data_IF_956052071054
#
_entry.id   IF_956052071054
#
_cell.length_a   1.000
_cell.length_b   1.000
_cell.length_c   1.000
_cell.angle_alpha   90.00
_cell.angle_beta   90.00
_cell.angle_gamma   90.00
#
_symmetry.space_group_name_H-M   'P 1'
#
loop_
_entity.id
_entity.type
_entity.pdbx_description
1 polymer ?
#
# COMPACT_ATOMS: atom_id res chain seq x y z
N UNK A 1 15.47 19.34 -20.99
CA UNK A 1 16.50 19.22 -19.53
C UNK A 1 16.76 17.62 -19.14
N UNK A 2 18.01 17.59 -18.30
CA UNK A 2 17.47 16.49 -17.87
C UNK A 2 16.83 16.03 -16.46
N UNK A 3 16.31 15.12 -16.26
CA UNK A 3 15.31 15.10 -14.55
C UNK A 3 16.26 13.97 -13.93
N UNK A 4 16.97 14.32 -12.70
CA UNK A 4 17.28 13.23 -11.75
C UNK A 4 16.22 12.28 -11.18
N UNK A 5 16.16 11.10 -11.07
CA UNK A 5 15.64 10.68 -10.16
C UNK A 5 16.28 9.70 -9.44
N UNK A 6 16.08 8.75 -8.57
CA UNK A 6 16.24 7.72 -7.81
C UNK A 6 15.33 6.49 -7.49
N UNK A 7 15.62 5.22 -7.89
CA UNK A 7 14.76 3.99 -8.09
C UNK A 7 14.62 3.62 -6.25
N UNK A 8 13.63 3.51 -5.83
CA UNK A 8 13.27 2.85 -4.47
C UNK A 8 12.08 1.46 -4.78
N UNK A 9 12.16 0.61 -3.52
CA UNK A 9 11.43 -0.23 -3.36
C UNK A 9 10.85 -0.16 -2.32
N UNK A 10 9.19 -0.59 -1.82
CA UNK A 10 9.25 -1.52 -0.32
C UNK A 10 8.76 -2.46 -0.87
N UNK A 11 9.56 -3.89 -0.51
CA UNK A 11 8.88 -5.09 -0.62
C UNK A 11 8.97 -5.53 -2.05
N UNK A 12 9.32 -4.80 -2.54
CA UNK A 12 9.60 -5.45 -4.01
C UNK A 12 8.46 -3.98 -5.02
N UNK A 13 7.74 -3.75 -4.15
CA UNK A 13 6.98 -2.59 -5.03
C UNK A 13 7.99 -1.20 -5.42
N UNK A 14 7.96 -1.03 -6.69
CA UNK A 14 9.44 -0.08 -7.18
C UNK A 14 8.97 0.93 -7.88
N UNK A 15 9.31 2.31 -6.94
CA UNK A 15 8.98 3.18 -7.45
C UNK A 15 10.44 3.94 -7.97
N UNK A 16 9.95 5.24 -8.78
CA UNK A 16 10.35 6.19 -9.24
C UNK A 16 10.38 7.67 -8.69
N UNK A 17 11.23 7.80 -7.91
CA UNK A 17 11.33 9.41 -7.10
C UNK A 17 12.17 10.29 -7.31
N UNK A 18 11.15 11.39 -7.60
CA UNK A 18 11.57 12.73 -8.29
C UNK A 18 11.80 13.23 -7.27
N UNK A 19 12.84 14.47 -7.02
CA UNK A 19 12.85 15.66 -6.11
C UNK A 19 12.34 16.59 -6.70
N UNK A 20 10.83 17.29 -6.50
CA UNK A 20 10.23 18.35 -6.61
C UNK A 20 10.05 18.96 -5.97
N UNK A 21 10.65 19.38 -4.92
CA UNK A 21 10.34 20.70 -3.82
C UNK A 21 10.87 22.05 -4.25
N UNK A 22 11.31 22.10 -5.70
CA UNK A 22 11.84 23.45 -6.12
C UNK A 22 9.93 24.42 -6.99
N UNK A 23 8.83 23.23 -6.95
CA UNK A 23 7.38 23.36 -8.13
C UNK A 23 6.54 22.53 -7.13
N UNK A 24 5.56 22.99 -6.89
CA UNK A 24 4.45 22.79 -6.37
C UNK A 24 3.26 21.94 -7.22
N UNK A 25 4.05 21.49 -8.48
CA UNK A 25 3.47 20.98 -10.31
C UNK A 25 4.39 19.79 -10.23
N UNK A 26 3.89 18.57 -10.16
CA UNK A 26 4.87 17.46 -10.79
C UNK A 26 5.55 17.70 -11.80
N UNK A 27 6.87 17.27 -12.01
CA UNK A 27 7.75 17.90 -13.33
C UNK A 27 7.05 16.65 -14.34
N UNK A 28 6.42 16.17 -14.36
CA UNK A 28 6.20 15.14 -15.74
C UNK A 28 4.50 14.81 -15.41
N UNK A 29 4.17 15.48 -16.71
CA UNK A 29 2.48 14.67 -17.05
C UNK A 29 2.38 12.63 -16.95
N UNK A 30 1.15 12.37 -16.86
CA UNK A 30 0.78 11.44 -17.01
C UNK A 30 1.06 10.65 -17.87
N UNK A 31 1.32 10.80 -18.88
CA UNK A 31 1.27 9.98 -20.06
C UNK A 31 3.15 10.02 -20.20
N UNK A 32 4.05 11.13 -19.72
CA UNK A 32 5.45 10.81 -19.69
C UNK A 32 5.94 9.65 -18.27
N UNK A 33 4.67 9.80 -16.97
CA UNK A 33 5.18 8.73 -16.41
C UNK A 33 4.92 7.51 -16.67
N UNK A 34 4.00 7.80 -17.33
CA UNK A 34 3.43 5.76 -18.41
C UNK A 34 4.65 5.37 -18.84
N UNK A 35 5.30 6.07 -19.77
CA UNK A 35 6.13 5.75 -20.64
C UNK A 35 7.89 5.70 -20.13
N UNK A 36 8.03 6.22 -18.93
CA UNK A 36 9.08 6.14 -18.08
C UNK A 36 8.71 4.86 -17.26
N UNK A 37 7.67 4.36 -16.74
CA UNK A 37 6.96 3.37 -15.82
C UNK A 37 7.65 2.30 -17.06
N UNK A 38 7.07 2.12 -18.00
CA UNK A 38 7.40 0.82 -18.55
C UNK A 38 8.76 0.08 -18.33
N UNK A 39 8.75 -1.48 -18.29
CA UNK A 39 10.04 -1.58 -18.15
C UNK A 39 10.84 -2.38 -18.77
N UNK A 40 10.56 -1.91 -20.37
CA UNK A 40 11.54 -2.24 -21.15
C UNK A 40 11.90 -1.09 -22.01
N UNK A 41 10.87 -0.23 -22.40
CA UNK A 41 11.36 0.88 -23.21
C UNK A 41 11.83 2.33 -22.12
N UNK A 42 11.46 1.94 -21.01
CA UNK A 42 11.65 3.16 -19.81
C UNK A 42 12.35 2.44 -18.69
N UNK A 43 12.52 3.13 -17.41
CA UNK A 43 13.07 2.81 -16.29
C UNK A 43 12.44 1.57 -16.01
N UNK A 44 11.05 1.25 -16.14
CA UNK A 44 10.50 0.44 -15.35
C UNK A 44 10.25 0.56 -13.68
N UNK A 45 8.85 0.75 -13.63
CA UNK A 45 8.63 0.98 -12.11
C UNK A 45 6.66 0.61 -12.13
N UNK A 46 6.37 0.40 -10.41
CA UNK A 46 4.71 0.39 -10.64
C UNK A 46 4.49 1.58 -10.21
N UNK A 47 5.47 2.76 -10.43
CA UNK A 47 4.90 4.74 -10.22
C UNK A 47 5.96 5.28 -10.02
N UNK A 48 5.85 6.37 -10.43
CA UNK A 48 6.64 7.85 -10.10
C UNK A 48 6.16 8.41 -8.50
N UNK A 49 6.90 8.91 -7.79
CA UNK A 49 6.48 9.60 -6.95
C UNK A 49 7.36 11.12 -6.50
N UNK A 50 6.66 11.99 -6.30
CA UNK A 50 7.39 13.37 -6.44
C UNK A 50 6.70 13.97 -5.48
N UNK A 51 8.84 14.32 -4.27
CA UNK A 51 8.47 15.29 -3.82
C UNK A 51 8.32 16.54 -3.57
N UNK A 52 7.02 16.97 -2.88
CA UNK A 52 6.94 18.12 -3.65
C UNK A 52 6.87 18.99 -2.23
N UNK A 53 6.95 20.84 -2.55
CA UNK A 53 7.03 21.63 -1.24
C UNK A 53 5.66 21.23 -0.23
N UNK A 54 5.98 21.54 1.11
CA UNK A 54 4.89 21.25 1.82
C UNK A 54 3.76 22.15 1.53
N UNK A 55 2.33 21.79 1.60
CA UNK A 55 0.99 22.45 1.72
C UNK A 55 0.12 22.81 3.42
N UNK A 56 -0.14 24.10 3.76
CA UNK A 56 -1.03 23.81 4.80
C UNK A 56 -0.15 23.04 5.78
N UNK A 57 0.99 23.67 6.31
CA UNK A 57 1.73 23.36 7.22
C UNK A 57 2.49 22.09 7.48
N UNK A 58 2.51 21.08 6.34
CA UNK A 58 2.97 20.25 6.44
C UNK A 58 4.82 20.54 5.97
N UNK A 59 5.68 19.13 6.43
CA UNK A 59 6.76 19.37 5.56
C UNK A 59 7.24 19.29 4.01
N UNK A 60 6.68 18.43 3.36
CA UNK A 60 6.05 18.07 1.96
C UNK A 60 4.93 17.77 1.43
N UNK A 61 4.58 17.79 0.42
CA UNK A 61 3.80 17.37 -0.39
C UNK A 61 4.00 15.30 -1.17
N UNK A 62 3.30 14.74 -1.13
CA UNK A 62 3.55 13.57 -1.84
C UNK A 62 2.84 13.78 -3.21
N UNK A 63 2.90 13.48 -4.19
CA UNK A 63 1.88 13.04 -5.23
C UNK A 63 2.61 11.80 -6.24
N UNK A 64 1.77 10.80 -6.82
CA UNK A 64 1.57 9.53 -7.58
C UNK A 64 1.78 9.55 -8.74
N UNK A 65 2.29 9.25 -9.88
CA UNK A 65 1.24 8.74 -10.92
C UNK A 65 1.80 6.92 -10.94
N UNK A 66 0.44 6.26 -11.39
CA UNK A 66 1.08 4.89 -11.37
C UNK A 66 1.59 4.72 -13.13
N UNK A 67 1.90 3.15 -12.94
CA UNK A 67 2.56 2.94 -14.23
C UNK A 67 1.38 3.36 -15.76
N UNK A 68 -0.31 3.18 -15.14
CA UNK A 68 -1.00 3.45 -15.67
C UNK A 68 -1.45 5.19 -16.36
N UNK A 69 -0.68 5.69 -15.42
CA UNK A 69 -1.30 7.20 -15.36
C UNK A 69 -1.65 7.49 -14.07
N UNK A 70 -2.80 6.63 -14.05
CA UNK A 70 -3.42 7.01 -12.94
C UNK A 70 -2.79 7.62 -11.70
N UNK A 71 -3.59 8.42 -10.76
CA UNK A 71 -2.87 9.60 -9.68
C UNK A 71 -4.03 8.80 -8.69
N UNK A 72 -3.36 7.79 -8.03
CA UNK A 72 -4.40 6.93 -6.54
C UNK A 72 -3.86 7.94 -5.37
N UNK A 73 -4.65 8.48 -4.61
CA UNK A 73 -5.10 9.43 -3.11
C UNK A 73 -3.53 8.76 -2.11
N UNK A 74 -3.05 7.76 -2.20
CA UNK A 74 -2.04 6.99 -1.44
C UNK A 74 -1.53 6.12 -1.74
N UNK A 75 -0.13 5.89 -1.61
CA UNK A 75 0.46 3.72 -1.82
C UNK A 75 1.39 3.83 -0.12
N UNK A 76 1.38 2.87 0.36
CA UNK A 76 1.66 2.82 1.95
C UNK A 76 3.19 2.47 1.52
N UNK A 77 3.94 1.74 0.70
CA UNK A 77 5.17 1.56 0.32
C UNK A 77 5.96 2.30 -0.33
N UNK A 78 5.01 3.43 -1.01
CA UNK A 78 5.51 4.44 -1.65
C UNK A 78 5.80 5.72 -0.35
N UNK A 79 5.14 5.86 0.19
CA UNK A 79 5.28 6.82 1.66
C UNK A 79 6.55 6.36 2.69
N UNK A 80 6.77 5.15 2.72
CA UNK A 80 7.95 4.76 3.20
C UNK A 80 9.45 4.95 2.34
N UNK A 81 8.98 4.75 1.12
CA UNK A 81 10.23 5.26 0.09
C UNK A 81 10.43 6.77 -0.05
N UNK A 82 9.27 7.57 0.25
CA UNK A 82 9.28 9.00 0.02
C UNK A 82 9.88 9.74 1.50
N UNK A 83 9.57 9.19 2.83
CA UNK A 83 10.54 9.29 3.78
C UNK A 83 11.46 8.62 4.03
N UNK A 84 12.18 8.12 3.32
CA UNK A 84 13.87 7.40 3.27
C UNK A 84 14.00 8.46 2.12
N UNK A 85 13.57 8.99 0.94
CA UNK A 85 14.21 9.29 -0.33
C UNK A 85 14.33 11.21 0.53
N UNK A 86 13.51 11.42 1.23
CA UNK A 86 13.68 12.80 1.69
C UNK A 86 14.81 12.84 3.28
N UNK A 87 15.03 11.71 3.88
CA UNK A 87 15.90 11.89 4.61
C UNK A 87 17.19 11.74 4.02
N UNK A 88 17.64 11.06 2.57
CA UNK A 88 18.40 10.40 2.06
C UNK A 88 19.03 11.81 1.54
N UNK A 89 17.95 12.86 1.06
CA UNK A 89 18.39 14.34 -0.05
C UNK A 89 18.59 15.17 1.31
N UNK A 90 18.27 15.42 2.85
CA UNK A 90 18.59 16.28 3.84
C UNK A 90 19.56 16.05 4.32
N UNK A 91 20.06 14.46 4.53
CA UNK A 91 21.23 14.12 4.63
C UNK A 91 22.88 14.46 3.99
N UNK A 92 22.45 14.75 2.68
CA UNK A 92 23.02 14.86 1.35
C UNK A 92 23.38 16.48 1.33
N UNK A 93 22.50 17.17 1.67
CA UNK A 93 22.08 18.87 1.87
C UNK A 93 23.22 19.10 3.07
N UNK A 94 22.32 18.55 3.92
CA UNK A 94 22.70 19.38 5.62
C UNK A 94 23.18 18.01 6.81
N UNK A 95 23.93 17.36 6.21
CA UNK A 95 24.37 16.41 7.03
C UNK A 95 23.74 15.74 8.07
N UNK A 96 22.59 15.78 8.23
CA UNK A 96 21.43 15.90 9.16
C UNK A 96 19.57 15.27 8.03
N UNK A 97 18.52 14.67 8.94
CA UNK A 97 17.59 14.32 8.60
C UNK A 97 16.77 14.35 9.70
N UNK A 98 15.60 14.59 9.57
CA UNK A 98 14.56 14.69 10.47
C UNK A 98 14.16 13.02 10.32
N UNK A 99 13.90 12.31 11.63
CA UNK A 99 13.36 10.96 12.10
C UNK A 99 11.58 10.59 11.73
N UNK A 100 10.99 11.67 11.43
CA UNK A 100 9.57 12.04 11.08
C UNK A 100 9.33 12.70 10.11
N UNK A 101 8.77 12.96 9.89
CA UNK A 101 7.89 13.67 7.83
C UNK A 101 6.61 13.96 8.11
N UNK A 102 5.50 14.87 8.03
CA UNK A 102 4.12 15.04 7.75
C UNK A 102 4.18 15.60 6.50
N UNK A 103 3.77 14.63 5.80
CA UNK A 103 3.49 14.75 4.39
C UNK A 103 1.87 15.11 4.12
N UNK A 104 2.05 16.11 3.21
CA UNK A 104 0.51 15.80 2.81
C UNK A 104 0.19 15.10 1.62
N UNK A 105 -1.00 14.20 1.41
CA UNK A 105 -1.20 13.45 0.35
C UNK A 105 -2.55 13.57 -0.27
N UNK A 106 -3.51 13.08 -1.02
CA UNK A 106 -4.99 13.02 -1.53
C UNK A 106 -5.61 12.29 -0.53
N UNK A 107 -5.02 11.54 0.42
CA UNK A 107 -5.92 10.89 1.54
C UNK A 107 -5.62 11.60 3.07
N UNK A 108 -5.09 13.01 2.91
CA UNK A 108 -4.70 13.83 4.16
C UNK A 108 -3.56 13.40 4.57
N UNK A 109 -2.97 14.11 5.67
CA UNK A 109 -1.58 14.21 6.20
C UNK A 109 -1.17 12.66 6.85
N UNK A 110 -0.03 12.61 6.01
CA UNK A 110 0.55 11.10 6.57
C UNK A 110 1.99 10.88 7.29
N UNK A 111 2.19 10.66 8.27
CA UNK A 111 3.63 10.53 9.25
C UNK A 111 4.14 9.59 9.06
N UNK A 112 5.40 9.43 7.99
CA UNK A 112 6.55 8.02 8.46
C UNK A 112 7.15 8.78 9.15
N UNK A 113 7.41 7.58 10.29
CA UNK A 113 8.60 7.73 11.02
C UNK A 113 9.77 6.35 10.61
N UNK A 114 10.83 7.28 10.59
CA UNK A 114 12.29 6.36 10.15
C UNK A 114 12.73 5.98 11.40
N UNK A 115 13.36 4.47 11.36
CA UNK A 115 14.11 4.19 12.91
C UNK A 115 15.34 4.40 11.73
N UNK A 116 16.87 4.07 12.58
CA UNK A 116 18.08 4.04 12.62
C UNK A 116 18.62 2.86 11.43
N UNK A 117 17.75 1.70 11.85
CA UNK A 117 18.01 0.58 11.49
C UNK A 117 16.87 0.51 9.70
N UNK A 118 16.57 1.15 9.47
CA UNK A 118 16.35 1.61 7.57
C UNK A 118 14.54 0.82 7.74
N UNK A 119 14.10 0.78 8.91
CA UNK A 119 12.33 0.68 9.11
C UNK A 119 11.97 2.14 8.65
N UNK A 120 10.42 2.03 8.38
CA UNK A 120 9.63 3.38 8.44
C UNK A 120 8.34 2.43 8.82
N UNK A 121 8.01 3.41 10.22
CA UNK A 121 6.88 3.12 10.76
C UNK A 121 5.71 4.09 10.28
N UNK A 122 4.59 3.88 9.50
CA UNK A 122 3.51 4.62 8.74
C UNK A 122 2.05 4.47 9.96
N UNK A 123 1.41 5.52 10.25
CA UNK A 123 0.35 5.67 10.87
C UNK A 123 -0.66 5.34 9.61
N UNK A 124 -1.28 4.48 9.42
CA UNK A 124 -2.52 3.77 8.64
C UNK A 124 -3.80 4.06 8.86
N UNK A 125 -3.93 4.65 10.06
CA UNK A 125 -5.33 5.54 10.37
C UNK A 125 -6.39 4.31 11.13
N UNK A 126 -7.19 4.14 11.11
CA UNK A 126 -8.46 3.64 11.70
C UNK A 126 -9.39 2.62 10.55
N UNK A 127 -9.07 1.38 10.42
CA UNK A 127 -9.97 0.63 9.81
C UNK A 127 -11.53 1.06 9.74
N UNK A 128 -11.90 0.78 8.90
CA UNK A 128 -13.52 1.24 8.56
C UNK A 128 -14.31 -0.36 8.61
N UNK A 129 -15.36 -0.06 9.36
CA UNK A 129 -15.61 -2.12 9.66
C UNK A 129 -17.20 -2.64 8.93
N UNK A 130 -18.25 -1.17 8.92
CA UNK A 130 -19.43 -1.34 8.63
C UNK A 130 -19.43 -1.42 6.89
N UNK A 131 -20.37 -2.42 6.21
CA UNK A 131 -20.72 -2.68 5.39
C UNK A 131 -20.74 -1.30 4.14
N UNK A 132 -21.42 -0.36 4.78
CA UNK A 132 -21.67 1.02 3.68
C UNK A 132 -20.31 1.70 3.82
N UNK A 133 -19.04 1.51 4.75
CA UNK A 133 -17.93 2.36 4.76
C UNK A 133 -17.07 1.29 3.82
N UNK A 134 -17.20 0.07 3.45
CA UNK A 134 -16.42 -1.10 2.55
C UNK A 134 -16.69 -0.77 1.17
N UNK A 135 -18.17 0.11 0.79
CA UNK A 135 -18.71 -0.17 0.08
C UNK A 135 -19.08 -1.71 -0.64
N UNK A 136 -19.50 -2.79 0.43
CA UNK A 136 -20.22 -3.70 0.28
C UNK A 136 -21.78 -4.18 0.28
N UNK A 137 -22.00 -4.89 -0.28
CA UNK A 137 -23.84 -5.36 -0.25
C UNK A 137 -24.14 -6.57 0.31
N UNK A 138 -22.95 -7.54 0.48
CA UNK A 138 -22.91 -8.81 1.58
C UNK A 138 -24.04 -8.38 3.14
N UNK A 139 -24.08 -7.66 3.50
CA UNK A 139 -24.89 -7.95 4.70
C UNK A 139 -25.50 -6.29 4.89
N UNK A 140 -26.44 -5.84 6.22
CA UNK A 140 -27.05 -4.89 5.80
C UNK A 140 -25.67 -3.59 6.16
N UNK A 141 -26.13 -2.41 5.62
CA UNK A 141 -25.42 -1.62 5.29
C UNK A 141 -24.50 -0.46 7.11
N UNK A 142 -25.26 -1.17 8.32
CA UNK A 142 -24.85 -1.01 9.40
C UNK A 142 -24.33 -2.16 10.23
N UNK A 143 -24.22 -3.22 9.39
CA UNK A 143 -23.37 -4.41 10.33
C UNK A 143 -22.28 -4.44 9.69
N UNK A 144 -21.13 -5.09 10.56
CA UNK A 144 -19.65 -5.40 10.21
C UNK A 144 -19.58 -6.97 9.55
N UNK A 145 -18.96 -6.79 8.36
CA UNK A 145 -18.78 -7.65 7.92
C UNK A 145 -17.71 -9.07 8.37
N UNK A 146 -17.71 -9.78 9.13
CA UNK A 146 -17.32 -11.17 9.93
C UNK A 146 -17.09 -12.43 9.97
N UNK A 147 -16.68 -12.88 9.28
CA UNK A 147 -17.11 -14.33 9.14
C UNK A 147 -17.70 -14.40 8.10
N UNK A 148 -18.51 -14.17 7.17
CA UNK A 148 -19.72 -13.98 6.16
C UNK A 148 -19.59 -15.17 5.12
N UNK A 149 -20.31 -15.68 4.85
CA UNK A 149 -20.15 -16.84 3.63
C UNK A 149 -20.55 -15.67 2.04
N UNK A 150 -19.62 -16.33 0.88
CA UNK A 150 -19.49 -15.72 -0.14
C UNK A 150 -19.39 -16.90 -1.42
N UNK A 151 -20.43 -16.64 -2.00
CA UNK A 151 -20.25 -17.80 -2.72
C UNK A 151 -19.41 -17.19 -4.48
N UNK A 152 -18.49 -17.86 -4.75
CA UNK A 152 -17.50 -17.32 -5.52
C UNK A 152 -16.94 -18.78 -6.12
N UNK A 153 -16.87 -18.54 -7.76
CA UNK A 153 -16.73 -19.64 -8.43
C UNK A 153 -17.22 -21.05 -8.13
N UNK A 154 -18.39 -21.21 -7.83
CA UNK A 154 -19.41 -22.14 -6.79
C UNK A 154 -18.71 -22.87 -5.84
N UNK A 155 -18.28 -22.00 -5.20
CA UNK A 155 -17.39 -22.22 -3.92
C UNK A 155 -17.86 -21.64 -2.52
N UNK A 156 -18.36 -21.84 -1.56
CA UNK A 156 -18.51 -20.41 -0.72
C UNK A 156 -17.29 -20.63 0.08
N UNK A 157 -17.00 -19.29 0.52
CA UNK A 157 -15.77 -18.68 0.91
C UNK A 157 -16.26 -17.86 2.39
N UNK A 158 -15.56 -18.42 3.52
CA UNK A 158 -15.56 -17.42 4.93
C UNK A 158 -15.60 -16.39 4.59
N UNK A 159 -15.61 -14.65 4.79
CA UNK A 159 -14.78 -13.69 4.19
C UNK A 159 -15.09 -12.22 5.47
N UNK A 160 -14.08 -11.33 5.52
CA UNK A 160 -14.48 -10.49 6.37
C UNK A 160 -14.24 -9.20 5.45
N UNK A 161 -14.52 -8.21 5.39
CA UNK A 161 -14.22 -6.95 4.96
C UNK A 161 -13.95 -6.00 6.04
N UNK A 162 -13.42 -5.02 5.05
CA UNK A 162 -12.81 -4.21 5.96
C UNK A 162 -12.30 -3.01 4.96
N UNK A 163 -12.42 -1.67 5.25
CA UNK A 163 -11.83 -0.48 4.12
C UNK A 163 -10.64 -0.17 5.18
N UNK A 164 -9.28 0.12 4.47
CA UNK A 164 -8.30 0.70 4.66
C UNK A 164 -8.23 2.89 4.31
N UNK A 165 -9.75 2.93 3.20
CA UNK A 165 -9.48 4.07 2.54
C UNK A 165 -10.01 3.11 1.29
N UNK A 166 -9.64 2.21 1.09
CA UNK A 166 -9.99 0.86 -0.21
C UNK A 166 -10.54 -0.33 0.46
N UNK A 167 -11.40 -1.06 -0.59
CA UNK A 167 -11.97 -2.10 -0.22
C UNK A 167 -11.00 -3.08 0.18
N UNK A 168 -11.38 -3.84 0.93
CA UNK A 168 -10.27 -5.46 1.22
C UNK A 168 -11.76 -6.42 1.15
N UNK A 169 -11.50 -7.42 0.73
CA UNK A 169 -12.23 -9.02 1.05
C UNK A 169 -10.64 -9.95 1.50
N UNK A 170 -10.63 -10.12 3.28
CA UNK A 170 -10.40 -10.94 3.27
C UNK A 170 -10.48 -12.68 3.44
N UNK A 171 -9.82 -13.75 3.42
CA UNK A 171 -10.11 -14.54 3.47
C UNK A 171 -9.53 -15.59 4.20
N UNK A 172 -9.30 -16.58 4.74
CA UNK A 172 -8.60 -17.54 5.78
C UNK A 172 -8.39 -19.06 5.54
N UNK A 173 -6.91 -18.96 4.48
CA UNK A 173 -7.13 -20.75 4.04
C UNK A 173 -6.14 -21.53 4.26
N UNK A 174 -5.84 -22.72 4.01
CA UNK A 174 -4.81 -23.74 5.15
C UNK A 174 -3.84 -23.42 4.42
N UNK A 175 -3.56 -22.95 2.94
CA UNK A 175 -2.02 -22.86 2.46
C UNK A 175 -2.44 -21.85 1.20
N UNK A 176 -1.74 -20.32 1.30
CA UNK A 176 -1.72 -19.66 0.35
C UNK A 176 -0.74 -20.46 -1.02
N UNK A 177 0.08 -21.32 -0.88
CA UNK A 177 0.18 -21.62 -2.04
C UNK A 177 -0.32 -21.97 -3.02
N UNK A 178 -1.48 -23.02 -2.36
CA UNK A 178 -2.15 -23.11 -3.40
C UNK A 178 -2.91 -22.67 -3.94
N UNK A 179 -3.62 -21.65 -3.56
CA UNK A 179 -4.51 -20.84 -3.89
C UNK A 179 -3.96 -20.29 -5.52
N UNK A 180 -4.67 -20.90 -6.74
CA UNK A 180 -4.94 -20.15 -8.00
C UNK A 180 -5.05 -18.46 -7.94
N UNK A 181 -4.49 -17.96 -7.55
CA UNK A 181 -4.72 -16.20 -7.46
C UNK A 181 -5.36 -16.22 -9.37
N UNK A 182 -4.41 -16.50 -10.06
CA UNK A 182 -4.83 -15.82 -11.71
C UNK A 182 -6.49 -16.20 -11.67
N UNK A 183 -6.56 -16.98 -11.09
CA UNK A 183 -8.16 -18.07 -11.96
C UNK A 183 -9.38 -17.44 -11.00
N UNK A 184 -8.80 -17.36 -9.39
CA UNK A 184 -9.77 -16.86 -8.38
C UNK A 184 -9.83 -15.16 -8.00
N UNK A 185 -8.96 -14.78 -7.97
CA UNK A 185 -8.47 -13.31 -8.07
C UNK A 185 -9.73 -12.96 -8.93
N UNK A 186 -10.18 -12.51 -10.31
CA UNK A 186 -10.64 -11.73 -11.41
C UNK A 186 -12.36 -12.25 -10.46
N UNK A 187 -12.49 -12.95 -10.04
CA UNK A 187 -13.95 -13.47 -9.40
C UNK A 187 -13.96 -12.63 -8.40
N UNK A 188 -13.54 -12.65 -7.66
CA UNK A 188 -13.48 -11.78 -6.19
C UNK A 188 -13.27 -10.42 -6.23
N UNK A 189 -12.54 -9.96 -7.33
CA UNK A 189 -12.29 -8.27 -7.75
C UNK A 189 -14.17 -7.93 -8.50
N UNK A 190 -14.02 -8.51 -9.37
CA UNK A 190 -15.05 -8.17 -9.64
C UNK A 190 -16.71 -8.83 -9.32
N UNK A 191 -16.93 -9.27 -8.48
CA UNK A 191 -17.88 -9.73 -7.69
C UNK A 191 -18.84 -8.68 -7.75
N UNK A 192 -20.05 -9.09 -7.73
CA UNK A 192 -21.57 -8.17 -7.87
C UNK A 192 -21.56 -7.78 -6.23
N UNK A 193 -21.17 -8.42 -4.93
CA UNK A 193 -21.39 -7.94 -3.70
C UNK A 193 -20.10 -6.48 -4.04
N UNK A 194 -19.50 -6.36 -4.97
CA UNK A 194 -18.15 -5.23 -4.47
C UNK A 194 -18.84 -4.25 -5.48
N UNK A 195 -19.81 -3.58 -5.35
CA UNK A 195 -19.77 -2.42 -6.35
C UNK A 195 -18.76 -1.49 -7.05
N UNK A 196 -17.50 -0.90 -6.09
CA UNK A 196 -16.31 -0.45 -6.37
C UNK A 196 -15.21 -1.49 -6.45
N UNK A 197 -15.31 -2.98 -6.65
CA UNK A 197 -14.42 -3.74 -6.60
C UNK A 197 -13.66 -4.45 -5.44
N UNK A 198 -13.14 -4.77 -5.06
CA UNK A 198 -12.65 -5.32 -4.31
C UNK A 198 -10.77 -5.69 -4.37
N UNK A 199 -10.20 -5.00 -3.19
CA UNK A 199 -8.56 -6.12 -3.20
C UNK A 199 -9.36 -7.53 -2.68
N UNK A 200 -8.29 -8.57 -2.61
CA UNK A 200 -8.71 -9.95 -2.04
C UNK A 200 -7.26 -10.59 -1.16
N UNK A 201 -7.57 -10.34 -0.17
CA UNK A 201 -6.54 -11.06 0.72
C UNK A 201 -6.64 -12.38 1.31
N UNK A 202 -5.86 -13.66 0.65
CA UNK A 202 -5.74 -15.00 0.78
C UNK A 202 -4.22 -15.00 2.05
N UNK A 203 -5.05 -15.55 3.41
CA UNK A 203 -4.42 -15.22 4.92
C UNK A 203 -4.30 -16.75 5.24
N UNK A 204 -2.91 -16.92 5.31
CA UNK A 204 -2.55 -18.25 6.27
C UNK A 204 -2.22 -17.69 7.44
N UNK A 205 -2.81 -18.41 8.50
CA UNK A 205 -2.17 -18.49 9.93
C UNK A 205 -1.70 -19.29 9.93
N UNK A 206 -0.21 -18.81 10.05
CA UNK A 206 1.23 -19.59 10.69
C UNK A 206 1.27 -19.80 12.06
N UNK A 207 0.86 -19.05 12.98
CA UNK A 207 0.48 -18.56 14.32
C UNK A 207 -0.19 -17.27 14.73
N UNK A 208 -0.33 -17.02 16.13
CA UNK A 208 -1.32 -15.84 16.37
C UNK A 208 -0.86 -14.68 16.06
N UNK A 209 0.69 -14.77 15.95
CA UNK A 209 1.89 -13.44 15.81
C UNK A 209 2.13 -13.41 14.33
N UNK A 210 1.90 -14.39 13.45
CA UNK A 210 2.78 -14.72 12.02
C UNK A 210 1.87 -15.06 11.08
N UNK A 211 1.54 -14.12 10.09
CA UNK A 211 0.50 -14.66 9.17
C UNK A 211 1.21 -14.87 7.60
N UNK A 212 0.61 -15.49 6.38
CA UNK A 212 1.58 -15.70 5.36
C UNK A 212 0.33 -14.97 4.79
N UNK A 213 0.31 -14.50 3.83
CA UNK A 213 -0.20 -13.52 2.65
C UNK A 213 0.00 -13.75 1.43
N UNK A 214 -1.42 -13.61 0.33
CA UNK A 214 -1.15 -13.21 -0.74
C UNK A 214 -2.32 -12.54 -1.21
N UNK A 215 -2.30 -11.53 -2.15
CA UNK A 215 -2.96 -10.94 -2.75
C UNK A 215 -3.09 -11.05 -4.39
N UNK A 216 -4.66 -10.58 -4.73
CA UNK A 216 -5.53 -9.78 -5.66
C UNK A 216 -5.60 -8.60 -5.41
N UNK A 217 -4.82 -7.74 -5.98
CA UNK A 217 -5.35 -6.38 -6.34
C UNK A 217 -6.26 -5.28 -7.20
N UNK A 218 -7.09 -4.95 -6.63
CA UNK A 218 -8.03 -4.07 -7.63
C UNK A 218 -7.15 -3.39 -8.96
N UNK A 219 -7.47 -3.54 -10.21
CA UNK A 219 -7.05 -2.92 -11.16
C UNK A 219 -5.25 -3.46 -10.95
N UNK A 220 -5.03 -4.28 -10.68
CA UNK A 220 -3.30 -4.26 -10.17
C UNK A 220 -2.94 -6.40 -10.33
N UNK A 221 -4.02 -7.10 -10.10
CA UNK A 221 -4.04 -8.08 -9.91
C UNK A 221 -3.12 -8.63 -8.84
N UNK A 222 -1.84 -9.61 -9.60
CA UNK A 222 -1.20 -10.10 -8.67
C UNK A 222 0.24 -9.10 -8.08
N UNK A 223 0.14 -8.92 -7.17
CA UNK A 223 1.51 -8.10 -6.40
C UNK A 223 2.06 -8.51 -5.54
N UNK A 224 3.37 -8.02 -5.16
CA UNK A 224 4.09 -8.69 -4.79
C UNK A 224 4.32 -7.81 -3.07
N UNK A 225 3.49 -6.92 -2.99
CA UNK A 225 2.67 -6.48 -1.48
C UNK A 225 2.18 -5.21 -1.09
N UNK A 226 1.19 -5.43 -0.64
CA UNK A 226 -0.08 -4.76 -0.58
C UNK A 226 0.33 -4.27 0.86
N UNK A 227 0.40 -2.75 1.58
CA UNK A 227 0.40 -2.98 2.33
C UNK A 227 -0.85 -2.28 3.19
N UNK A 228 -1.72 -1.78 2.58
CA UNK A 228 -3.48 -1.73 3.35
C UNK A 228 -3.99 -3.23 3.12
N UNK A 229 -3.45 -3.85 2.50
CA UNK A 229 -4.03 -5.54 2.48
C UNK A 229 -3.54 -6.39 3.59
N UNK A 230 -2.10 -5.98 4.24
CA UNK A 230 -1.65 -6.19 5.30
C UNK A 230 -2.63 -5.79 6.31
N UNK A 231 -2.53 -4.43 6.65
CA UNK A 231 -3.40 -3.84 7.83
C UNK A 231 -4.58 -4.78 7.51
N UNK A 232 -5.34 -4.34 6.56
CA UNK A 232 -6.66 -4.98 6.73
C UNK A 232 -7.20 -6.71 6.89
N UNK A 233 -5.49 -7.17 6.98
CA UNK A 233 -5.36 -9.28 7.34
C UNK A 233 -5.44 -9.01 8.49
N UNK A 234 -4.93 -8.33 9.36
CA UNK A 234 -4.45 -8.24 10.83
C UNK A 234 -5.81 -7.85 11.73
N UNK A 235 -6.50 -7.09 11.17
CA UNK A 235 -7.56 -6.91 11.79
C UNK A 235 -8.55 -7.44 11.39
N UNK A 236 -8.80 -8.45 10.34
CA UNK A 236 -9.53 -9.44 10.10
C UNK A 236 -9.36 -10.73 10.94
N UNK A 237 -8.16 -10.94 11.12
CA UNK A 237 -7.35 -11.24 11.93
C UNK A 237 -8.04 -11.91 13.15
N UNK A 238 -7.82 -10.31 13.73
CA UNK A 238 -8.09 -10.32 15.31
C UNK A 238 -9.63 -10.40 15.03
N UNK A 239 -10.57 -9.65 14.63
CA UNK A 239 -12.55 -9.89 14.78
C UNK A 239 -12.69 -10.73 14.82
N UNK A 240 -11.72 -11.49 14.21
CA UNK A 240 -12.31 -13.33 14.25
C UNK A 240 -11.23 -14.27 15.10
N UNK A 241 -10.32 -14.05 15.71
CA UNK A 241 -10.15 -14.59 16.82
C UNK A 241 -8.89 -15.69 16.37
N UNK A 242 -8.65 -14.95 15.13
CA UNK A 242 -7.27 -16.20 14.70
C UNK A 242 -5.90 -16.09 14.94
N UNK A 243 -5.71 -13.77 14.57
CA UNK A 243 -4.60 -13.81 15.21
C UNK A 243 -4.17 -12.74 16.69
N UNK A 244 -2.88 -12.10 16.46
CA UNK A 244 -2.74 -10.92 17.90
C UNK A 244 -2.79 -9.82 16.92
N UNK A 245 -3.04 -8.80 17.60
CA UNK A 245 -3.15 -7.25 17.24
C UNK A 245 -1.86 -6.86 17.05
N UNK A 246 -0.39 -7.43 17.39
CA UNK A 246 0.65 -7.04 16.79
C UNK A 246 1.37 -8.23 16.27
N UNK A 247 1.57 -8.69 14.57
CA UNK A 247 1.88 -9.09 13.99
C UNK A 247 2.37 -9.09 13.07
N UNK A 248 3.55 -9.60 12.24
CA UNK A 248 4.45 -10.13 11.58
C UNK A 248 3.57 -10.85 10.30
N UNK A 249 3.32 -9.95 8.94
CA UNK A 249 2.74 -10.43 7.76
C UNK A 249 3.44 -10.56 6.64
N UNK A 250 3.83 -12.01 6.64
CA UNK A 250 4.62 -12.15 5.24
C UNK A 250 3.93 -12.23 3.68
N UNK A 251 4.16 -11.07 3.04
CA UNK A 251 3.83 -10.82 1.91
C UNK A 251 4.92 -11.66 0.81
N UNK A 252 4.56 -11.98 -0.45
CA UNK A 252 5.54 -12.63 -1.15
C UNK A 252 6.89 -11.63 -1.60
N UNK A 253 6.23 -10.81 -1.57
CA UNK A 253 8.27 -9.06 -1.71
C UNK A 253 8.66 -9.46 -0.16
N UNK A 254 7.88 -10.11 1.36
CA UNK A 254 9.06 -9.68 2.34
C UNK A 254 8.05 -9.32 3.42
N UNK A 255 8.81 -9.07 4.67
CA UNK A 255 7.55 -8.73 5.84
C UNK A 255 7.38 -7.51 6.12
N UNK A 256 6.11 -7.24 6.53
CA UNK A 256 5.43 -5.85 7.21
C UNK A 256 5.38 -6.65 8.79
N UNK A 257 5.52 -5.61 10.19
CA UNK A 257 5.18 -5.25 10.98
C UNK A 257 3.80 -4.81 11.21
N UNK A 258 3.10 -5.27 11.62
CA UNK A 258 1.53 -4.66 11.60
C UNK A 258 1.03 -4.96 12.87
N UNK A 259 0.31 -3.48 13.48
CA UNK A 259 0.19 -3.25 15.30
C UNK A 259 -1.11 -2.39 14.83
N UNK A 260 -2.68 -3.23 15.09
CA UNK A 260 -3.91 -2.63 15.25
C UNK A 260 -3.51 -1.98 16.99
N UNK A 261 -3.19 -0.82 17.25
CA UNK A 261 -2.77 -0.10 19.08
C UNK A 261 -4.01 -0.22 19.75
N UNK A 262 -3.79 -0.13 20.82
CA UNK A 262 -5.08 0.21 21.47
C UNK A 262 -5.76 1.37 21.54
N UNK A 263 -5.68 2.62 20.75
CA UNK A 263 -5.95 3.53 20.06
C UNK A 263 -6.94 3.52 18.81
N UNK A 264 -6.97 1.96 18.63
CA UNK A 264 -7.75 1.24 17.05
C UNK A 264 -7.02 2.18 15.93
N UNK A 265 -5.90 2.86 15.73
CA UNK A 265 -5.05 2.68 15.03
C UNK A 265 -3.91 1.98 14.71
N UNK A 266 -3.87 1.85 13.29
CA UNK A 266 -2.88 0.65 12.89
C UNK A 266 -1.64 1.17 12.13
N UNK A 267 -0.61 0.76 12.71
CA UNK A 267 0.57 1.25 12.32
C UNK A 267 1.28 -0.05 11.94
N UNK A 268 1.61 0.48 10.27
CA UNK A 268 2.59 -0.53 9.44
C UNK A 268 4.08 0.11 9.63
N UNK A 269 5.26 -1.00 9.84
CA UNK A 269 6.22 -1.30 9.44
C UNK A 269 6.69 -1.80 8.70
N UNK A 270 8.07 -1.32 8.35
CA UNK A 270 8.76 -2.19 6.86
C UNK A 270 9.60 -1.31 6.30
N UNK A 271 10.84 -2.09 5.32
CA UNK A 271 11.88 -1.53 4.85
C UNK A 271 11.26 -0.80 3.76
N UNK A 272 12.34 0.33 3.35
CA UNK A 272 12.56 0.83 2.13
C UNK A 272 13.73 1.79 1.35
N UNK A 273 14.06 0.49 0.20
CA UNK A 273 15.48 0.43 -0.03
C UNK A 273 15.43 1.29 -1.33
N UNK A 274 17.01 2.26 -1.29
CA UNK A 274 17.22 2.46 -2.64
C UNK A 274 18.18 1.46 -3.48
N UNK A 275 17.84 2.02 -4.44
CA UNK A 275 18.30 0.67 -5.64
C UNK A 275 19.39 1.36 -6.55
N UNK A 276 19.12 2.20 -7.16
CA UNK A 276 20.09 2.98 -7.88
C UNK A 276 20.12 4.48 -8.11
N UNK A 277 20.32 5.04 -8.33
CA UNK A 277 19.73 7.08 -9.58
C UNK A 277 20.62 6.99 -10.51
N UNK A 278 19.57 7.64 -11.25
CA UNK A 278 20.13 8.04 -12.84
C UNK A 278 19.29 9.03 -13.10
N UNK A 279 19.69 9.80 -14.83
CA UNK A 279 19.47 10.86 -15.02
C UNK A 279 18.73 10.66 -16.55
N UNK A 280 17.32 11.36 -17.20
CA UNK A 280 16.89 10.98 -18.30
C UNK A 280 16.44 12.15 -18.93
N UNK A 281 16.20 12.44 -20.26
CA UNK A 281 15.98 13.23 -20.70
C UNK A 281 14.11 13.82 -20.87
N UNK A 282 14.11 15.35 -20.53
CA UNK A 282 12.83 15.81 -20.92
C UNK A 282 12.60 15.72 -22.41
N UNK A 283 11.49 15.00 -22.69
CA UNK A 283 11.20 14.77 -23.92
C UNK A 283 10.11 16.30 -24.51
#
# INVERSE_FOLDING_TARGET
MNIEFTKYHGLGNDFILIDNRSSAEPRLTPDQAIAICDRHFGIGADGVIFALPGQDGTDYTMRIFNSDGSEPEMCGNGIRCLGRFLADLEMAERGSAHEQYRIHTLAGVITPKLAANGQVTVDMGLPRLLAAEIPTTLVAASERVVNQPLEVADQTWQVTCISMGNPHCITFVEDVANISLAQIGPKFEHHATFPQRTNTEFIQVVRSNYLKMRVWERGAGITLACGTGACASVVAGVLSGRCDRAVTVELPGGCLEIEWATDDRIYMTGPAERVFGGTFAEK
#
